data_IF_701406157569
#
_entry.id   IF_701406157569
#
_cell.length_a   1.000
_cell.length_b   1.000
_cell.length_c   1.000
_cell.angle_alpha   90.00
_cell.angle_beta   90.00
_cell.angle_gamma   90.00
#
_symmetry.space_group_name_H-M   'P 1'
#
loop_
_entity.id
_entity.type
_entity.pdbx_description
1 polymer ?
#
# COMPACT_ATOMS: atom_id res chain seq x y z
N UNK A 1 13.05 8.68 17.43
CA UNK A 1 11.51 8.54 17.16
C UNK A 1 10.50 8.55 18.44
N UNK A 2 9.16 9.53 18.76
CA UNK A 2 8.50 9.35 19.60
C UNK A 2 7.49 7.59 18.88
N UNK A 3 6.86 7.47 20.27
CA UNK A 3 6.19 6.15 20.08
C UNK A 3 4.63 6.46 19.62
N UNK A 4 4.45 7.58 18.60
CA UNK A 4 3.40 8.07 17.88
C UNK A 4 4.04 7.62 16.51
N UNK A 5 5.70 8.49 16.46
CA UNK A 5 6.34 7.86 15.00
C UNK A 5 6.23 6.85 14.85
N UNK A 6 6.86 5.61 15.61
CA UNK A 6 6.88 4.81 15.31
C UNK A 6 5.66 3.90 15.14
N UNK A 7 4.58 4.31 15.74
CA UNK A 7 3.74 3.63 15.36
C UNK A 7 2.89 3.84 13.83
N UNK A 8 3.44 4.80 13.40
CA UNK A 8 2.89 5.46 12.06
C UNK A 8 3.65 4.89 11.13
N UNK A 9 5.02 4.99 10.88
CA UNK A 9 6.34 3.97 10.63
C UNK A 9 5.66 2.65 10.44
N UNK A 10 5.12 1.98 11.21
CA UNK A 10 4.80 0.42 11.14
C UNK A 10 3.34 0.56 10.08
N UNK A 11 2.61 1.55 10.31
CA UNK A 11 1.49 1.33 9.59
C UNK A 11 1.83 1.45 7.94
N UNK A 12 2.56 2.81 7.61
CA UNK A 12 3.45 2.70 6.67
C UNK A 12 4.03 1.71 5.64
N UNK A 13 4.91 0.97 7.18
CA UNK A 13 5.41 -0.32 6.69
C UNK A 13 4.36 -1.23 6.27
N UNK A 14 3.69 -1.73 6.77
CA UNK A 14 2.72 -2.46 6.78
C UNK A 14 1.75 -2.52 5.13
N UNK A 15 1.85 -0.77 4.76
CA UNK A 15 1.01 -0.50 3.43
C UNK A 15 2.28 -1.17 2.49
N UNK A 16 3.60 -1.34 2.62
CA UNK A 16 3.97 -1.71 2.13
C UNK A 16 4.14 -2.75 1.62
N UNK A 17 4.52 -3.62 2.97
CA UNK A 17 4.22 -5.22 2.42
C UNK A 17 3.06 -5.88 1.81
N UNK A 18 1.62 -5.39 2.18
CA UNK A 18 0.62 -5.63 1.46
C UNK A 18 0.67 -5.53 -0.23
N UNK A 19 1.43 -3.95 -0.50
CA UNK A 19 1.56 -3.52 -1.66
C UNK A 19 2.33 -4.54 -2.65
N UNK A 20 3.14 -5.25 -1.55
CA UNK A 20 3.87 -6.55 -2.27
C UNK A 20 3.42 -7.54 -2.54
N UNK A 21 2.28 -7.91 -2.00
CA UNK A 21 1.79 -9.38 -1.74
C UNK A 21 1.26 -10.07 -3.18
N UNK A 22 1.99 -11.14 -3.32
CA UNK A 22 1.56 -12.08 -4.47
C UNK A 22 0.80 -13.76 -4.14
N UNK A 23 0.04 -13.95 -3.15
CA UNK A 23 -0.56 -15.11 -2.86
C UNK A 23 -1.87 -14.98 -3.14
N UNK A 24 -3.02 -15.62 -2.62
CA UNK A 24 -4.11 -15.71 -3.41
C UNK A 24 -5.34 -15.44 -2.64
N UNK A 25 -4.91 -15.17 -1.42
CA UNK A 25 -5.97 -14.77 -0.33
C UNK A 25 -6.93 -13.53 -0.79
N UNK A 26 -8.37 -13.76 -0.89
CA UNK A 26 -9.24 -12.77 -1.47
C UNK A 26 -8.43 -11.63 -0.51
N UNK A 27 -8.90 -11.40 0.93
CA UNK A 27 -8.57 -10.83 1.35
C UNK A 27 -7.72 -9.68 1.56
N UNK A 28 -6.42 -10.76 1.80
CA UNK A 28 -5.01 -10.06 1.46
C UNK A 28 -4.79 -9.53 -0.19
N UNK A 29 -5.39 -9.78 -0.55
CA UNK A 29 -5.59 -8.96 -2.29
C UNK A 29 -6.30 -7.80 -2.15
N UNK A 30 -7.65 -7.44 -1.43
CA UNK A 30 -8.00 -6.30 -1.34
C UNK A 30 -7.12 -5.43 -0.40
N UNK A 31 -6.52 -6.03 0.83
CA UNK A 31 -5.64 -4.70 1.57
C UNK A 31 -4.30 -4.63 -0.07
N UNK A 32 -3.71 -5.19 -0.58
CA UNK A 32 -3.13 -5.06 -1.63
C UNK A 32 -3.47 -4.02 -2.30
N UNK A 33 -4.40 -3.72 -3.28
CA UNK A 33 -5.52 -3.12 -3.72
C UNK A 33 -5.52 -1.60 -3.05
N UNK A 34 -6.09 -1.99 -1.49
CA UNK A 34 -6.26 -0.13 -0.65
C UNK A 34 -5.06 0.11 -0.98
N UNK A 35 -3.87 -0.29 -0.27
CA UNK A 35 -2.21 0.11 -0.08
C UNK A 35 -2.03 0.33 -1.12
N UNK A 36 -1.72 0.21 -2.60
CA UNK A 36 -1.60 0.33 -3.70
C UNK A 36 -2.59 1.81 -3.87
N UNK A 37 -3.72 2.23 -3.42
CA UNK A 37 -4.58 3.33 -3.85
C UNK A 37 -4.45 4.29 -3.17
N UNK A 38 -3.83 3.63 -1.43
CA UNK A 38 -3.87 4.67 -0.76
C UNK A 38 -2.20 5.02 -0.97
N UNK A 39 -1.19 4.61 -1.03
CA UNK A 39 0.25 5.19 -1.61
C UNK A 39 0.23 5.52 -3.10
N UNK A 40 -0.14 4.84 -3.62
CA UNK A 40 0.14 5.52 -5.23
C UNK A 40 -1.28 6.48 -5.52
N UNK A 41 -1.78 6.27 -5.08
CA UNK A 41 -3.41 7.66 -5.02
C UNK A 41 -3.12 8.58 -4.55
N UNK A 42 -2.02 9.05 -3.47
CA UNK A 42 -1.85 10.19 -2.74
C UNK A 42 -2.66 10.89 -1.47
N UNK A 43 -3.62 9.54 -1.42
CA UNK A 43 -4.40 9.56 -0.07
C UNK A 43 -3.74 10.67 0.93
N UNK A 44 -5.37 11.04 1.31
CA UNK A 44 -4.57 12.47 2.29
C UNK A 44 -4.13 11.97 3.62
N UNK A 45 -4.19 10.82 4.19
CA UNK A 45 -4.29 10.49 5.50
C UNK A 45 -2.90 9.66 5.28
N UNK A 46 -2.09 9.00 3.99
CA UNK A 46 -0.61 8.61 3.82
C UNK A 46 -0.03 10.31 3.61
N UNK A 47 -0.64 11.31 3.21
CA UNK A 47 0.05 12.36 3.22
C UNK A 47 0.43 13.37 4.13
N UNK A 48 -0.52 13.11 5.16
CA UNK A 48 -0.11 13.71 6.43
C UNK A 48 0.78 12.37 7.32
N UNK A 49 0.70 11.35 7.13
CA UNK A 49 1.27 10.68 7.67
C UNK A 49 2.55 10.80 8.03
N UNK A 50 2.92 10.87 6.17
CA UNK A 50 4.73 11.12 5.42
C UNK A 50 5.17 12.85 6.19
N UNK A 51 4.27 13.84 6.69
CA UNK A 51 4.54 14.71 7.23
C UNK A 51 4.58 14.69 8.74
N UNK A 52 3.63 14.32 9.00
CA UNK A 52 4.27 13.77 10.48
C UNK A 52 5.68 13.46 11.35
N UNK A 53 6.21 12.45 9.92
CA UNK A 53 7.90 11.62 9.84
C UNK A 53 8.50 12.72 9.06
N UNK A 54 7.85 14.31 8.88
CA UNK A 54 9.11 14.92 8.52
C UNK A 54 9.81 14.12 6.99
N UNK A 55 9.42 13.24 6.36
CA UNK A 55 9.49 12.89 4.87
C UNK A 55 9.11 13.31 3.60
N UNK A 56 9.77 13.38 2.95
CA UNK A 56 9.74 14.08 1.60
C UNK A 56 8.35 13.11 0.64
N UNK A 57 7.47 13.53 0.59
CA UNK A 57 5.83 12.25 0.26
C UNK A 57 6.57 11.58 -1.33
N UNK A 58 6.91 12.46 -2.01
CA UNK A 58 7.04 12.18 -3.84
C UNK A 58 8.73 10.96 -3.84
N UNK A 59 9.55 12.10 -2.70
CA UNK A 59 10.76 10.59 -2.70
C UNK A 59 10.40 9.49 -2.66
N UNK A 60 9.45 9.18 -1.44
CA UNK A 60 9.53 8.12 -0.50
C UNK A 60 8.84 7.03 -1.38
N UNK A 61 7.28 8.15 -2.01
CA UNK A 61 6.54 7.30 -2.84
C UNK A 61 7.35 6.94 -4.30
N UNK A 62 8.04 8.26 -4.90
CA UNK A 62 8.91 7.51 -6.26
C UNK A 62 9.77 6.24 -6.19
N UNK A 63 10.42 6.15 -4.61
CA UNK A 63 11.43 4.61 -4.17
C UNK A 63 10.70 3.60 -3.97
N UNK A 64 9.28 3.80 -3.74
CA UNK A 64 8.31 2.68 -2.96
C UNK A 64 8.00 2.31 -4.62
N UNK A 65 7.53 2.76 -5.33
CA UNK A 65 6.72 2.25 -7.00
C UNK A 65 8.27 2.17 -7.74
N UNK A 66 9.59 2.46 -7.74
CA UNK A 66 10.54 1.68 -8.14
C UNK A 66 11.53 0.66 -7.51
N UNK A 67 10.99 -0.03 -6.07
CA UNK A 67 11.42 -0.91 -5.63
C UNK A 67 10.48 -2.25 -5.11
N UNK A 68 9.27 -1.71 -5.34
CA UNK A 68 7.93 -2.89 -4.53
C UNK A 68 7.07 -2.86 -5.98
N UNK A 69 7.58 -4.66 -6.33
CA UNK A 69 6.38 -4.76 -7.30
C UNK A 69 5.01 -5.01 -6.99
N UNK A 70 4.24 -3.87 -7.36
CA UNK A 70 2.59 -3.80 -7.27
C UNK A 70 1.81 -4.64 -8.06
N UNK A 71 2.10 -5.38 -8.80
CA UNK A 71 1.71 -5.72 -9.97
C UNK A 71 0.60 -7.16 -9.91
N UNK A 72 0.07 -7.44 -10.11
CA UNK A 72 -1.07 -8.71 -9.82
C UNK A 72 -0.74 -9.34 -10.79
N UNK A 73 -0.20 -11.07 -10.14
CA UNK A 73 -0.21 -11.78 -10.65
C UNK A 73 -1.30 -12.56 -11.54
N UNK A 74 -1.42 -13.26 -12.40
CA UNK A 74 -2.35 -13.70 -13.31
C UNK A 74 -3.88 -14.60 -12.51
N UNK A 75 -3.54 -14.94 -11.62
CA UNK A 75 -4.30 -15.94 -10.28
C UNK A 75 -4.38 -14.95 -9.80
N UNK A 76 -4.63 -13.40 -9.23
CA UNK A 76 -4.95 -12.31 -8.57
C UNK A 76 -6.13 -11.89 -9.64
N UNK A 77 -5.40 -11.46 -10.78
CA UNK A 77 -6.34 -11.05 -11.68
C UNK A 77 -8.10 -11.77 -11.81
N UNK A 78 -7.36 -12.84 -12.38
CA UNK A 78 -8.46 -13.84 -12.08
C UNK A 78 -9.43 -13.72 -10.77
N UNK A 79 -8.77 -14.20 -9.71
CA UNK A 79 -9.86 -13.58 -8.90
C UNK A 79 -10.85 -12.51 -8.45
N UNK A 80 -9.76 -10.83 -8.73
CA UNK A 80 -10.48 -9.80 -8.10
C UNK A 80 -11.44 -9.87 -9.74
N UNK A 81 -11.96 -10.38 -10.48
CA UNK A 81 -12.92 -10.66 -11.62
C UNK A 81 -14.04 -11.55 -11.28
N UNK A 82 -13.34 -12.56 -10.64
CA UNK A 82 -14.47 -13.64 -10.39
C UNK A 82 -15.41 -13.27 -9.18
N UNK A 83 -14.34 -12.35 -8.58
CA UNK A 83 -15.32 -11.78 -7.01
C UNK A 83 -15.30 -10.79 -7.06
N UNK A 84 -15.67 -10.01 -8.06
CA UNK A 84 -16.18 -8.66 -8.10
C UNK A 84 -14.98 -7.71 -6.98
N UNK A 85 -14.07 -7.80 -6.98
CA UNK A 85 -13.06 -7.23 -5.95
C UNK A 85 -13.19 -5.98 -6.29
N UNK A 86 -13.54 -5.25 -5.54
CA UNK A 86 -13.25 -3.45 -5.87
C UNK A 86 -12.69 -2.96 -4.52
N UNK A 87 -12.20 -1.73 -4.87
CA UNK A 87 -11.91 -0.47 -3.92
C UNK A 87 -13.34 0.01 -3.35
N UNK A 88 -13.57 0.02 -2.02
CA UNK A 88 -14.63 0.59 -1.13
C UNK A 88 -14.97 1.86 -1.42
#
# INVERSE_FOLDING_TARGET
>A
MTGEEQFITAIIEQAIEDCAYTGKSVKKIRFKMDAIDWIVGRHPEFLNYCKMLAMDVDTIRNKIIENVDMSYTHKQKFLIKDEEISIA
#
